data_IF_431914140166
#
_entry.id   IF_431914140166
#
_cell.length_a   1.000
_cell.length_b   1.000
_cell.length_c   1.000
_cell.angle_alpha   90.00
_cell.angle_beta   90.00
_cell.angle_gamma   90.00
#
_symmetry.space_group_name_H-M   'P 1'
#
loop_
_entity.id
_entity.type
_entity.pdbx_description
1 polymer ?
#
# COMPACT_ATOMS: atom_id res chain seq x y z
N UNK A 1 -30.99 -30.45 5.75
CA UNK A 1 -30.58 -29.38 5.30
C UNK A 1 -30.25 -28.53 6.22
N UNK A 2 -29.22 -28.13 5.78
CA UNK A 2 -28.18 -27.23 6.91
C UNK A 2 -28.89 -25.98 6.55
N UNK A 3 -29.12 -25.18 7.49
CA UNK A 3 -29.44 -23.52 7.11
C UNK A 3 -27.88 -23.04 7.16
N UNK A 4 -28.15 -22.19 6.37
CA UNK A 4 -26.97 -21.48 5.37
C UNK A 4 -27.20 -20.41 6.39
N UNK A 5 -26.52 -19.90 7.73
CA UNK A 5 -26.48 -18.68 7.95
C UNK A 5 -26.04 -17.48 7.11
N UNK A 6 -26.86 -16.71 6.82
CA UNK A 6 -26.17 -15.88 5.77
C UNK A 6 -25.44 -14.81 7.09
N UNK A 7 -24.24 -15.00 6.99
CA UNK A 7 -23.08 -14.18 7.21
C UNK A 7 -23.63 -12.77 7.19
N UNK A 8 -23.63 -11.96 8.30
CA UNK A 8 -23.78 -10.60 9.02
C UNK A 8 -22.77 -9.92 8.15
N UNK A 9 -23.37 -9.18 7.48
CA UNK A 9 -22.26 -7.61 6.55
C UNK A 9 -21.33 -7.32 7.64
N UNK A 10 -19.90 -7.50 6.89
CA UNK A 10 -18.78 -6.87 7.39
C UNK A 10 -18.51 -5.16 7.84
N UNK A 11 -18.38 -5.01 8.81
CA UNK A 11 -18.87 -3.44 9.12
C UNK A 11 -17.72 -2.96 8.77
N UNK A 12 -16.35 -3.54 9.43
CA UNK A 12 -15.46 -3.03 9.39
C UNK A 12 -14.16 -3.63 7.88
N UNK A 13 -13.93 -2.80 6.84
CA UNK A 13 -13.49 -3.59 5.41
C UNK A 13 -11.75 -2.78 5.71
N UNK A 14 -11.01 -3.91 5.62
CA UNK A 14 -9.57 -3.14 5.64
C UNK A 14 -9.04 -3.02 4.48
N UNK A 15 -8.27 -1.76 4.47
CA UNK A 15 -7.24 -1.48 3.05
C UNK A 15 -5.85 -1.89 3.42
N UNK A 16 -5.36 -2.13 4.50
CA UNK A 16 -4.34 -2.41 4.69
C UNK A 16 -4.69 -4.24 5.41
N UNK A 17 -4.02 -5.26 5.00
CA UNK A 17 -4.58 -6.66 5.00
C UNK A 17 -4.68 -7.30 6.32
N UNK A 18 -5.24 -7.77 6.96
CA UNK A 18 -5.57 -8.03 8.60
C UNK A 18 -3.97 -9.13 9.00
N UNK A 19 -4.24 -10.19 7.50
CA UNK A 19 -2.90 -11.13 7.85
C UNK A 19 -1.80 -10.19 7.71
N UNK A 20 -1.66 -9.53 7.25
CA UNK A 20 -0.23 -8.85 7.11
C UNK A 20 0.26 -7.93 8.47
N UNK A 21 -1.03 -7.12 9.17
CA UNK A 21 -0.73 -6.42 10.70
C UNK A 21 -0.90 -7.23 11.35
N UNK A 22 -1.21 -8.64 11.69
CA UNK A 22 -0.94 -9.79 12.75
C UNK A 22 0.43 -9.79 12.97
N UNK A 23 1.56 -9.78 12.10
CA UNK A 23 3.01 -9.62 12.06
C UNK A 23 3.14 -8.46 12.87
N UNK A 24 2.72 -7.19 13.37
CA UNK A 24 2.78 -6.07 14.18
C UNK A 24 2.67 -6.34 15.73
N UNK A 25 1.98 -6.91 15.64
CA UNK A 25 1.64 -6.91 17.45
C UNK A 25 2.68 -7.16 18.28
N UNK A 26 2.37 -6.67 19.59
CA UNK A 26 3.14 -6.73 20.57
C UNK A 26 2.36 -8.01 21.01
N UNK A 27 3.38 -8.17 22.38
CA UNK A 27 3.17 -9.40 23.27
C UNK A 27 1.54 -9.56 23.93
N UNK A 28 1.39 -8.56 24.08
CA UNK A 28 0.06 -8.08 24.63
C UNK A 28 -1.19 -8.77 23.30
N UNK A 29 -0.72 -8.70 22.07
CA UNK A 29 -1.75 -9.08 21.15
C UNK A 29 -2.51 -8.21 20.29
N UNK A 30 -1.82 -6.88 20.73
CA UNK A 30 -2.48 -5.08 20.36
C UNK A 30 -1.32 -4.68 19.64
N UNK A 31 -1.80 -4.17 18.57
CA UNK A 31 -0.73 -3.36 17.70
C UNK A 31 -0.31 -1.75 18.33
N UNK A 32 0.34 -0.95 18.21
CA UNK A 32 0.87 0.01 18.76
C UNK A 32 0.77 1.22 17.53
N UNK A 33 -0.23 2.28 17.47
CA UNK A 33 -0.33 2.92 16.55
C UNK A 33 -0.20 4.39 16.64
N UNK A 34 0.47 5.00 16.32
CA UNK A 34 0.68 6.54 15.88
C UNK A 34 0.07 7.63 15.23
N UNK A 35 -0.71 8.29 15.32
CA UNK A 35 -1.49 9.03 14.67
C UNK A 35 -0.75 10.34 14.50
N UNK A 36 -0.31 10.22 12.78
CA UNK A 36 0.37 11.81 12.50
C UNK A 36 -0.84 12.82 12.75
N UNK A 37 -2.24 12.85 12.37
CA UNK A 37 -3.29 14.01 12.60
C UNK A 37 -3.64 14.22 13.94
N UNK A 38 -3.53 13.27 14.73
CA UNK A 38 -4.31 13.46 16.30
C UNK A 38 -2.68 13.62 17.36
N UNK A 39 -1.47 13.71 16.57
CA UNK A 39 -0.20 14.02 17.41
C UNK A 39 -0.22 12.92 18.39
N UNK A 40 -1.04 11.26 18.45
CA UNK A 40 -0.80 11.07 19.36
C UNK A 40 -0.44 8.98 19.31
N UNK A 41 0.12 8.62 20.11
CA UNK A 41 0.01 7.12 20.17
C UNK A 41 -1.06 6.22 21.28
N UNK A 42 -2.07 5.31 20.70
CA UNK A 42 -2.67 4.26 21.14
C UNK A 42 -2.77 2.75 20.65
N UNK A 43 -3.17 1.89 22.00
CA UNK A 43 -2.85 0.73 21.95
C UNK A 43 -4.54 -0.11 20.60
N UNK A 44 -4.10 -0.62 20.34
CA UNK A 44 -5.43 -1.04 18.94
C UNK A 44 -5.60 -2.95 18.99
N UNK A 45 -6.97 -3.08 18.53
CA UNK A 45 -7.02 -4.29 18.20
C UNK A 45 -6.72 -4.65 16.75
N UNK A 46 -6.35 -5.51 15.99
CA UNK A 46 -5.63 -5.82 14.23
C UNK A 46 -7.34 -4.83 13.87
N UNK A 47 -8.77 -5.77 14.36
CA UNK A 47 -9.60 -5.76 13.87
C UNK A 47 -10.23 -3.97 13.36
N UNK A 48 -9.80 -3.15 14.22
CA UNK A 48 -9.99 -1.58 14.36
C UNK A 48 -8.47 -0.97 14.14
N UNK A 49 -7.80 -1.54 13.30
CA UNK A 49 -6.69 -0.20 12.32
C UNK A 49 -7.03 -0.70 10.89
N UNK A 50 -6.40 0.27 10.47
CA UNK A 50 -5.97 0.45 9.05
C UNK A 50 -7.94 -0.03 7.52
N UNK A 51 -8.57 -0.17 8.34
CA UNK A 51 -10.35 -0.12 7.76
C UNK A 51 -11.15 1.02 7.94
N UNK A 52 -11.98 1.17 7.11
CA UNK A 52 -13.51 1.86 7.71
C UNK A 52 -14.81 1.04 6.85
N UNK A 53 -15.59 1.90 8.09
CA UNK A 53 -16.88 1.04 7.83
C UNK A 53 -17.54 1.13 6.47
N UNK A 54 -17.93 -0.50 5.40
CA UNK A 54 -18.59 0.22 4.22
C UNK A 54 -17.62 0.60 3.55
N UNK A 55 -16.37 0.26 3.69
CA UNK A 55 -15.18 0.75 2.61
C UNK A 55 -15.13 0.75 1.18
N UNK A 56 -15.69 -0.55 1.04
CA UNK A 56 -15.92 -0.78 -0.91
C UNK A 56 -17.21 -1.28 -1.41
N UNK A 57 -18.00 -1.11 0.08
CA UNK A 57 -19.66 -0.89 -0.41
C UNK A 57 -19.90 0.06 -1.53
N UNK A 58 -19.47 -0.34 -2.83
CA UNK A 58 -20.04 0.62 -4.08
C UNK A 58 -21.13 0.16 -4.93
N UNK A 59 -22.23 1.07 -5.74
CA UNK A 59 -23.22 0.19 -6.14
C UNK A 59 -22.86 -0.46 -7.74
N UNK A 60 -23.45 -1.66 -7.71
CA UNK A 60 -23.03 -2.83 -9.01
C UNK A 60 -23.29 -2.36 -10.24
N UNK A 61 -24.38 -0.80 -10.39
CA UNK A 61 -24.62 -0.41 -11.51
C UNK A 61 -23.56 0.78 -12.04
N UNK A 62 -22.14 0.56 -10.95
CA UNK A 62 -21.13 1.40 -11.67
C UNK A 62 -20.16 0.28 -12.21
N UNK A 63 -20.52 -0.84 -12.26
CA UNK A 63 -19.28 -1.79 -12.94
C UNK A 63 -19.79 -1.83 -14.19
N UNK A 64 -18.64 -2.29 -15.12
CA UNK A 64 -18.39 -2.55 -16.37
C UNK A 64 -19.41 -4.27 -16.33
N UNK A 65 -19.68 -3.92 -17.62
CA UNK A 65 -20.46 -5.94 -18.07
C UNK A 65 -19.33 -6.65 -17.80
N UNK A 66 -18.10 -6.40 -18.31
CA UNK A 66 -16.84 -7.37 -17.91
C UNK A 66 -16.49 -7.73 -16.83
N UNK A 67 -16.20 -6.85 -15.61
CA UNK A 67 -16.19 -6.39 -14.95
C UNK A 67 -17.65 -7.78 -14.12
N UNK A 68 -18.88 -7.04 -14.12
CA UNK A 68 -19.54 -8.10 -13.47
C UNK A 68 -19.85 -9.67 -13.77
N UNK A 69 -19.27 -9.90 -15.22
CA UNK A 69 -19.44 -11.33 -15.76
C UNK A 69 -18.18 -12.02 -15.10
N UNK A 70 -16.74 -11.43 -15.15
CA UNK A 70 -15.80 -11.83 -14.23
C UNK A 70 -16.18 -12.02 -12.56
N UNK A 71 -16.46 -11.46 -11.82
CA UNK A 71 -17.35 -11.62 -10.32
C UNK A 71 -18.32 -12.87 -10.37
N UNK A 72 -19.28 -12.91 -11.42
CA UNK A 72 -20.66 -13.68 -11.26
C UNK A 72 -19.74 -15.35 -11.66
N UNK A 73 -18.46 -15.40 -12.88
CA UNK A 73 -17.50 -16.54 -13.09
C UNK A 73 -17.19 -17.31 -12.12
N UNK A 74 -16.67 -16.48 -10.55
CA UNK A 74 -15.85 -17.06 -9.54
C UNK A 74 -16.38 -17.36 -8.11
N UNK A 75 -18.13 -17.26 -8.61
CA UNK A 75 -19.50 -17.31 -7.50
C UNK A 75 -19.93 -15.82 -6.88
N UNK A 76 -19.17 -14.74 -6.99
CA UNK A 76 -19.34 -13.77 -6.53
C UNK A 76 -20.97 -12.98 -7.52
N UNK A 77 -21.88 -12.64 -7.08
CA UNK A 77 -23.16 -11.95 -7.71
C UNK A 77 -23.33 -10.71 -7.50
N UNK A 78 -22.65 -9.65 -7.82
CA UNK A 78 -22.65 -8.30 -7.28
C UNK A 78 -23.79 -7.56 -7.51
N UNK A 79 -25.07 -7.86 -8.12
CA UNK A 79 -26.45 -7.57 -8.07
C UNK A 79 -27.29 -8.31 -6.40
N UNK A 80 -26.63 -9.83 -5.93
CA UNK A 80 -27.04 -10.25 -4.97
C UNK A 80 -26.64 -9.46 -3.84
N UNK A 81 -25.00 -9.49 -3.85
CA UNK A 81 -23.90 -9.34 -2.78
C UNK A 81 -23.67 -7.63 -2.73
N UNK A 82 -24.03 -7.01 -1.74
CA UNK A 82 -23.66 -5.55 -1.66
C UNK A 82 -22.22 -5.27 -1.04
N UNK A 83 -21.42 -6.63 -0.56
CA UNK A 83 -19.90 -6.52 -0.08
C UNK A 83 -19.25 -7.32 -1.27
N UNK A 84 -19.18 -7.16 -2.49
CA UNK A 84 -19.12 -8.30 -4.04
C UNK A 84 -17.29 -8.42 -3.34
N UNK A 85 -16.93 -6.74 -3.43
CA UNK A 85 -15.58 -6.81 -3.58
C UNK A 85 -14.26 -7.18 -2.28
N UNK A 86 -15.33 -6.85 -0.92
CA UNK A 86 -14.93 -7.34 0.39
C UNK A 86 -14.49 -8.80 0.19
N UNK A 87 -15.48 -9.93 -0.34
CA UNK A 87 -15.66 -10.88 -1.08
C UNK A 87 -15.08 -11.90 -1.82
N UNK A 88 -14.90 -10.85 -2.33
CA UNK A 88 -13.74 -11.36 -3.91
C UNK A 88 -11.87 -10.94 -3.06
N UNK A 89 -11.81 -9.98 -2.84
CA UNK A 89 -10.72 -9.92 -1.45
C UNK A 89 -10.66 -10.62 -0.77
N UNK A 90 -11.18 -10.99 0.27
CA UNK A 90 -11.12 -12.02 1.56
C UNK A 90 -10.97 -13.40 0.60
N UNK A 91 -11.77 -13.97 0.01
CA UNK A 91 -11.58 -15.12 -1.17
C UNK A 91 -10.79 -15.75 -2.12
N UNK A 92 -10.27 -14.51 -2.90
CA UNK A 92 -9.10 -14.53 -3.87
C UNK A 92 -7.65 -14.20 -3.74
N UNK A 93 -7.66 -12.69 -2.96
CA UNK A 93 -6.77 -12.45 -2.42
C UNK A 93 -5.60 -12.69 -1.52
N UNK A 94 -6.99 -12.08 -0.01
CA UNK A 94 -6.22 -12.39 1.31
C UNK A 94 -5.68 -14.06 1.78
N UNK A 95 -6.25 -14.88 1.49
CA UNK A 95 -5.74 -16.18 1.19
C UNK A 95 -4.48 -16.68 0.61
N UNK A 96 -4.32 -16.24 -0.58
CA UNK A 96 -3.20 -16.44 -1.14
C UNK A 96 -1.61 -15.46 -0.84
N UNK A 97 -2.36 -14.36 -0.22
CA UNK A 97 -1.31 -13.32 0.60
C UNK A 97 -0.88 -13.85 1.51
N UNK A 98 -1.52 -14.12 2.31
CA UNK A 98 -1.07 -14.96 3.71
C UNK A 98 -0.57 -16.20 3.65
N UNK A 99 -0.86 -16.94 2.98
CA UNK A 99 0.35 -17.84 2.54
C UNK A 99 1.45 -18.00 2.50
N UNK A 100 1.51 -16.98 1.14
CA UNK A 100 2.98 -16.74 0.90
C UNK A 100 3.57 -15.69 1.52
N UNK A 101 3.64 -15.09 2.11
CA UNK A 101 4.02 -14.10 3.40
C UNK A 101 4.44 -15.19 4.51
N UNK A 102 3.51 -16.00 4.94
CA UNK A 102 3.92 -16.89 5.78
C UNK A 102 4.71 -17.64 5.42
N UNK A 103 5.05 -18.63 4.33
CA UNK A 103 6.01 -19.13 3.91
C UNK A 103 7.16 -18.22 3.65
N UNK A 104 7.40 -16.98 3.00
CA UNK A 104 8.67 -15.84 3.12
C UNK A 104 9.11 -15.82 4.38
N UNK A 105 8.37 -15.43 5.42
CA UNK A 105 8.50 -15.07 7.06
C UNK A 105 9.28 -16.32 7.26
N UNK A 106 8.26 -17.69 7.06
CA UNK A 106 9.03 -18.79 7.78
C UNK A 106 10.25 -19.21 7.60
N UNK A 107 10.70 -19.23 6.09
CA UNK A 107 11.60 -19.62 5.59
C UNK A 107 12.82 -18.56 6.19
N UNK A 108 12.68 -17.02 6.33
CA UNK A 108 13.58 -16.35 6.77
C UNK A 108 13.98 -16.67 8.25
N UNK A 109 12.82 -16.86 9.11
CA UNK A 109 12.79 -17.07 11.02
C UNK A 109 14.01 -18.26 10.80
N UNK A 110 14.32 -19.41 10.03
CA UNK A 110 14.50 -20.66 10.47
C UNK A 110 15.94 -20.59 9.20
N UNK A 111 16.06 -19.37 8.40
CA UNK A 111 17.83 -19.05 7.73
C UNK A 111 18.77 -19.27 8.77
N UNK A 112 19.83 -20.24 8.22
CA UNK A 112 20.71 -20.40 8.87
C UNK A 112 22.01 -19.31 7.47
N UNK A 113 23.18 -19.18 8.07
CA UNK A 113 24.09 -18.62 7.37
C UNK A 113 24.78 -19.29 5.94
N UNK A 114 24.66 -20.50 6.04
CA UNK A 114 24.47 -20.83 5.17
C UNK A 114 23.35 -20.74 4.29
N UNK A 115 21.88 -21.05 4.49
CA UNK A 115 20.93 -20.77 3.81
C UNK A 115 20.59 -19.52 3.17
N UNK A 116 20.77 -18.54 4.18
CA UNK A 116 20.87 -17.11 3.57
C UNK A 116 22.11 -16.79 2.38
N UNK A 117 23.31 -17.59 1.66
CA UNK A 117 24.15 -17.60 1.23
C UNK A 117 23.98 -18.60 0.30
N UNK A 118 23.02 -19.32 -0.08
CA UNK A 118 23.08 -20.50 -0.93
C UNK A 118 21.42 -20.59 -1.48
N UNK A 119 20.54 -20.44 -0.68
CA UNK A 119 19.06 -20.59 -1.18
C UNK A 119 18.72 -19.03 -1.39
N UNK A 120 17.16 -19.58 -2.03
CA UNK A 120 16.67 -18.52 -2.85
C UNK A 120 15.05 -18.49 -1.86
N UNK A 121 14.54 -17.35 -1.20
CA UNK A 121 13.41 -17.37 -0.68
C UNK A 121 12.57 -17.41 -1.07
N UNK A 122 12.42 -17.18 -2.15
CA UNK A 122 10.90 -17.09 -2.80
C UNK A 122 11.44 -17.88 -4.55
N UNK A 123 10.28 -19.07 -4.59
CA UNK A 123 10.13 -19.23 -6.30
C UNK A 123 9.85 -18.69 -7.22
N UNK A 124 10.25 -18.47 -8.57
CA UNK A 124 9.79 -17.74 -9.90
C UNK A 124 8.08 -17.66 -9.89
N UNK A 125 7.62 -18.43 -9.35
CA UNK A 125 6.27 -18.78 -9.51
C UNK A 125 5.81 -17.91 -8.26
N UNK A 126 6.18 -18.43 -7.26
CA UNK A 126 5.65 -17.86 -6.14
C UNK A 126 6.14 -15.73 -6.01
N UNK A 127 7.25 -15.66 -6.51
CA UNK A 127 7.18 -14.49 -7.05
C UNK A 127 5.72 -13.57 -8.01
N UNK A 128 5.89 -14.47 -8.96
CA UNK A 128 4.70 -13.99 -9.69
C UNK A 128 3.27 -14.02 -8.88
N UNK A 129 2.62 -14.76 -8.20
CA UNK A 129 1.44 -14.72 -7.51
C UNK A 129 2.00 -13.43 -6.21
N UNK A 130 2.90 -13.61 -5.48
CA UNK A 130 2.88 -12.76 -4.56
C UNK A 130 3.49 -11.54 -5.37
N UNK A 131 3.94 -10.81 -6.80
CA UNK A 131 4.13 -9.99 -7.20
C UNK A 131 1.67 -9.17 -7.82
N UNK A 132 0.99 -10.08 -7.58
CA UNK A 132 -0.03 -9.53 -7.66
C UNK A 132 -0.67 -9.33 -6.50
N UNK A 133 -0.18 -10.19 -4.85
CA UNK A 133 -0.63 -9.68 -3.90
C UNK A 133 0.00 -8.22 -3.74
N UNK A 134 1.08 -7.77 -4.24
CA UNK A 134 1.68 -6.43 -3.59
C UNK A 134 1.12 -5.61 -4.74
N UNK A 135 0.51 -5.96 -5.69
CA UNK A 135 -0.12 -4.90 -7.01
C UNK A 135 -1.50 -4.29 -6.10
N UNK A 136 -2.28 -5.55 -5.83
CA UNK A 136 -3.61 -5.50 -4.87
C UNK A 136 -3.17 -4.09 -3.45
N UNK A 137 -2.58 -5.16 -2.87
CA UNK A 137 -1.97 -3.79 -1.18
C UNK A 137 -2.04 -2.78 -1.83
N UNK A 138 -0.94 -2.13 -2.85
CA UNK A 138 -0.45 -0.94 -3.31
C UNK A 138 -2.03 -0.43 -4.07
N UNK A 139 -2.67 -0.72 -4.30
CA UNK A 139 -3.85 0.06 -4.72
C UNK A 139 -4.92 0.10 -3.89
N UNK A 140 -5.47 -1.14 -3.28
CA UNK A 140 -6.21 -1.04 -2.07
C UNK A 140 -6.42 -0.10 -1.19
N UNK A 141 -5.37 0.82 -0.51
CA UNK A 141 -4.97 1.53 0.50
C UNK A 141 -6.02 2.64 0.52
N UNK A 142 -6.34 3.61 1.63
CA UNK A 142 -7.11 4.74 1.66
C UNK A 142 -6.29 5.98 1.01
N UNK A 143 -4.73 5.72 0.74
CA UNK A 143 -4.45 6.65 0.26
C UNK A 143 -3.94 6.97 -1.20
N UNK A 144 -4.53 5.82 -1.64
CA UNK A 144 -4.88 5.71 -3.48
C UNK A 144 -6.36 6.62 -3.52
N UNK A 145 -7.62 5.96 -2.45
CA UNK A 145 -8.48 6.72 -2.56
C UNK A 145 -8.55 7.80 -2.29
N UNK A 146 -7.89 8.68 -1.39
CA UNK A 146 -7.48 10.09 -0.98
C UNK A 146 -7.18 10.52 -2.56
N UNK A 147 -6.13 10.02 -3.07
CA UNK A 147 -5.02 10.39 -4.23
C UNK A 147 -6.37 10.95 -5.25
N UNK A 148 -6.77 10.09 -5.42
CA UNK A 148 -8.64 10.28 -6.43
C UNK A 148 -8.91 11.67 -6.21
N UNK A 149 -9.85 11.58 -5.05
CA UNK A 149 -10.24 12.86 -4.76
C UNK A 149 -9.10 14.18 -5.12
N UNK A 150 -8.26 14.05 -4.18
CA UNK A 150 -7.31 15.19 -4.45
C UNK A 150 -6.95 15.79 -5.75
N UNK A 151 -7.05 14.99 -6.59
CA UNK A 151 -6.41 14.77 -7.78
C UNK A 151 -7.58 15.69 -8.38
N UNK A 152 -8.54 15.18 -8.38
CA UNK A 152 -9.96 16.11 -8.95
C UNK A 152 -10.51 17.45 -8.34
N UNK A 153 -10.01 17.41 -7.21
CA UNK A 153 -10.25 18.78 -6.24
C UNK A 153 -8.69 19.88 -6.88
N UNK A 154 -7.64 19.34 -7.13
CA UNK A 154 -6.28 20.17 -7.56
C UNK A 154 -7.01 20.44 -9.35
N UNK A 155 -7.57 19.53 -10.03
CA UNK A 155 -8.09 19.66 -11.63
C UNK A 155 -9.18 20.87 -11.48
N UNK A 156 -10.16 20.78 -10.65
CA UNK A 156 -11.06 21.66 -10.37
C UNK A 156 -10.72 23.14 -10.03
N UNK A 157 -9.31 23.02 -9.12
CA UNK A 157 -9.14 24.48 -9.14
C UNK A 157 -8.43 24.77 -10.37
N UNK A 158 -7.19 24.46 -11.11
CA UNK A 158 -6.72 24.74 -12.26
C UNK A 158 -8.13 25.42 -13.28
N UNK A 159 -9.22 24.21 -13.35
CA UNK A 159 -10.25 24.68 -14.27
C UNK A 159 -10.75 25.68 -14.48
N UNK A 160 -11.12 26.05 -13.14
CA UNK A 160 -12.22 27.43 -12.47
C UNK A 160 -10.67 28.58 -12.57
N UNK A 161 -9.56 28.34 -12.47
CA UNK A 161 -8.81 29.25 -12.86
C UNK A 161 -8.59 29.80 -14.63
N UNK A 162 -8.76 28.89 -15.58
CA UNK A 162 -8.73 29.27 -17.10
C UNK A 162 -9.89 29.51 -17.26
N UNK A 163 -11.19 30.05 -16.57
CA UNK A 163 -12.31 30.71 -16.57
C UNK A 163 -13.18 29.54 -17.41
N UNK A 164 -12.99 28.11 -17.25
CA UNK A 164 -13.93 27.21 -17.99
C UNK A 164 -14.78 27.16 -17.51
N UNK A 165 -16.43 26.74 -18.27
CA UNK A 165 -17.78 26.53 -17.92
C UNK A 165 -17.89 26.06 -17.00
N UNK A 166 -19.22 26.10 -16.54
CA UNK A 166 -19.18 24.71 -15.24
C UNK A 166 -19.78 23.52 -15.66
N UNK A 167 -20.79 23.85 -16.85
CA UNK A 167 -21.06 22.69 -18.24
C UNK A 167 -19.99 21.64 -18.40
N UNK A 168 -18.44 22.23 -18.71
CA UNK A 168 -17.19 21.58 -18.68
C UNK A 168 -16.98 21.03 -17.27
N UNK A 169 -16.81 21.92 -16.61
CA UNK A 169 -15.80 21.51 -15.45
C UNK A 169 -16.39 20.29 -14.52
N UNK A 170 -18.15 20.06 -14.86
CA UNK A 170 -18.99 18.94 -14.44
C UNK A 170 -18.56 17.24 -14.97
N UNK A 171 -17.77 17.74 -15.98
CA UNK A 171 -17.74 16.81 -16.72
C UNK A 171 -16.23 15.73 -16.64
N UNK A 172 -15.21 16.84 -15.84
CA UNK A 172 -14.33 15.82 -15.76
C UNK A 172 -14.08 16.32 -13.95
N UNK A 173 -14.73 16.20 -13.09
CA UNK A 173 -14.97 16.35 -11.63
C UNK A 173 -15.67 15.45 -11.60
N UNK A 174 -15.17 14.60 -10.35
CA UNK A 174 -15.41 13.67 -9.16
C UNK A 174 -16.57 14.29 -8.16
N UNK A 175 -17.49 13.43 -7.83
CA UNK A 175 -18.35 14.12 -7.57
C UNK A 175 -18.43 13.54 -6.13
N UNK A 176 -18.69 14.41 -4.94
CA UNK A 176 -17.99 13.69 -3.69
C UNK A 176 -18.90 12.56 -3.29
N UNK A 177 -17.84 11.74 -2.94
CA UNK A 177 -18.78 10.16 -2.75
C UNK A 177 -18.84 9.03 -3.63
N UNK A 178 -17.59 9.41 -5.15
CA UNK A 178 -17.78 9.21 -6.47
C UNK A 178 -16.60 8.36 -6.14
N UNK A 179 -15.27 8.40 -5.45
CA UNK A 179 -14.26 8.12 -5.69
C UNK A 179 -13.80 7.13 -5.09
N UNK A 180 -15.03 6.12 -4.10
CA UNK A 180 -15.50 5.21 -3.88
C UNK A 180 -15.44 4.26 -4.84
N UNK A 181 -16.33 4.41 -5.60
CA UNK A 181 -16.57 4.01 -7.34
C UNK A 181 -15.55 3.70 -8.04
N UNK A 182 -14.77 4.90 -8.38
CA UNK A 182 -13.31 4.60 -8.74
C UNK A 182 -12.59 3.87 -7.95
N UNK A 183 -12.08 4.00 -7.38
CA UNK A 183 -10.97 2.84 -6.65
C UNK A 183 -11.45 1.63 -6.29
N UNK A 184 -13.06 1.29 -6.44
CA UNK A 184 -13.96 0.24 -6.53
C UNK A 184 -13.59 -0.73 -7.70
N UNK A 185 -13.51 0.56 -8.78
CA UNK A 185 -12.90 -0.17 -10.01
C UNK A 185 -11.89 -0.35 -10.09
N UNK A 186 -10.87 0.29 -9.91
CA UNK A 186 -9.45 0.07 -10.02
C UNK A 186 -9.09 -1.20 -9.55
N UNK A 187 -10.00 -1.85 -8.14
CA UNK A 187 -9.62 -2.75 -7.68
C UNK A 187 -10.08 -4.25 -8.41
N UNK A 188 -11.11 -4.07 -9.57
CA UNK A 188 -11.64 -5.05 -10.29
C UNK A 188 -11.13 -4.79 -11.93
N UNK A 189 -10.61 -4.02 -12.34
CA UNK A 189 -9.39 -3.65 -13.76
C UNK A 189 -8.41 -4.72 -13.32
N UNK A 190 -8.56 -6.28 -14.20
CA UNK A 190 -7.90 -6.91 -14.00
C UNK A 190 -6.67 -6.69 -15.11
N UNK A 191 -7.22 -6.18 -16.37
CA UNK A 191 -5.71 -5.84 -16.84
C UNK A 191 -4.71 -4.82 -16.13
N UNK A 192 -5.24 -3.54 -15.83
CA UNK A 192 -4.14 -2.67 -14.48
C UNK A 192 -3.85 -3.20 -13.55
N UNK A 193 -4.14 -4.04 -12.72
CA UNK A 193 -3.48 -4.77 -11.86
C UNK A 193 -2.50 -5.95 -12.46
N UNK A 194 -2.73 -6.24 -13.34
CA UNK A 194 -1.97 -7.09 -14.04
C UNK A 194 -0.47 -6.44 -14.64
N UNK A 195 -0.67 -5.44 -15.34
CA UNK A 195 0.33 -4.43 -15.27
C UNK A 195 1.06 -3.99 -14.48
N UNK A 196 0.74 -3.80 -13.18
CA UNK A 196 1.34 -3.55 -11.93
C UNK A 196 1.88 -4.41 -11.47
N UNK A 197 1.28 -5.59 -11.45
CA UNK A 197 1.95 -6.96 -10.89
C UNK A 197 2.68 -7.09 -11.98
N UNK A 198 3.15 -7.19 -12.85
CA UNK A 198 4.82 -7.29 -13.73
C UNK A 198 5.52 -6.24 -13.36
N UNK A 199 5.00 -5.26 -13.04
CA UNK A 199 5.69 -4.20 -12.47
C UNK A 199 7.08 -4.37 -11.48
N UNK A 200 5.72 -4.64 -10.41
CA UNK A 200 6.36 -5.61 -9.58
C UNK A 200 7.90 -6.40 -9.51
N UNK A 201 6.71 -7.67 -10.14
CA UNK A 201 7.89 -8.69 -10.72
C UNK A 201 9.10 -8.99 -11.20
N UNK A 202 9.14 -7.45 -11.93
CA UNK A 202 9.90 -7.22 -12.83
C UNK A 202 11.48 -6.67 -12.32
N UNK A 203 11.24 -6.03 -11.18
CA UNK A 203 12.33 -5.26 -9.82
C UNK A 203 12.99 -7.16 -9.58
N UNK A 204 13.73 -6.66 -9.05
CA UNK A 204 15.09 -7.37 -8.12
C UNK A 204 15.32 -7.37 -7.01
N UNK A 205 14.00 -8.49 -6.46
CA UNK A 205 14.06 -8.76 -5.46
C UNK A 205 14.75 -9.50 -4.12
N UNK A 206 15.21 -8.39 -3.06
CA UNK A 206 15.92 -9.27 -1.77
C UNK A 206 14.88 -9.04 -1.05
N UNK A 207 15.24 -10.00 0.02
CA UNK A 207 14.89 -10.58 1.58
C UNK A 207 15.88 -10.00 2.63
N UNK A 208 15.26 -8.54 3.02
CA UNK A 208 16.23 -7.98 4.50
C UNK A 208 15.85 -8.74 5.44
N UNK A 209 16.97 -9.28 6.00
CA UNK A 209 16.96 -10.09 7.66
C UNK A 209 17.36 -9.09 8.70
N UNK A 210 16.59 -8.41 9.65
CA UNK A 210 16.97 -7.49 10.40
C UNK A 210 17.68 -7.94 11.67
N UNK A 211 19.17 -7.68 11.53
CA UNK A 211 20.01 -8.37 12.83
C UNK A 211 20.40 -7.35 13.66
N UNK A 212 19.62 -6.14 13.99
CA UNK A 212 19.67 -5.24 14.72
C UNK A 212 18.61 -5.48 16.10
N UNK A 213 18.70 -4.70 17.11
CA UNK A 213 17.82 -4.39 17.65
C UNK A 213 16.68 -3.31 17.65
N UNK A 214 16.49 -2.52 16.28
CA UNK A 214 15.30 -1.68 15.93
C UNK A 214 14.34 -2.02 15.38
N UNK A 215 13.50 -2.42 15.38
CA UNK A 215 12.13 -2.87 14.97
C UNK A 215 12.16 -2.20 13.48
N UNK A 216 11.52 -2.67 12.00
CA UNK A 216 11.00 -1.71 11.54
C UNK A 216 9.81 -1.60 11.82
N UNK A 217 9.39 -0.15 11.25
CA UNK A 217 7.82 0.21 11.10
C UNK A 217 6.95 -0.29 9.90
N UNK A 218 5.83 -0.34 9.73
CA UNK A 218 4.96 -0.23 8.92
C UNK A 218 3.54 1.02 9.26
N UNK A 219 3.11 1.01 8.15
CA UNK A 219 2.17 2.33 8.31
C UNK A 219 0.63 2.14 7.35
N UNK A 220 -0.27 2.70 6.76
CA UNK A 220 -1.68 2.86 6.42
C UNK A 220 -1.13 2.70 4.93
N UNK A 221 0.31 2.62 4.17
CA UNK A 221 0.53 2.73 3.27
C UNK A 221 2.03 1.59 3.42
N UNK A 222 1.56 0.70 3.11
CA UNK A 222 2.53 0.01 3.68
C UNK A 222 4.03 -0.30 2.57
N UNK A 223 4.05 -0.04 1.44
CA UNK A 223 4.81 -0.80 0.22
C UNK A 223 4.53 0.98 -0.01
N UNK A 224 6.12 1.52 -0.27
CA UNK A 224 6.61 2.63 -0.34
C UNK A 224 7.58 2.21 -1.30
N UNK A 225 7.99 3.67 -2.04
CA UNK A 225 8.65 4.19 -3.20
C UNK A 225 10.00 5.19 -2.73
N UNK A 226 11.14 4.85 -3.71
CA UNK A 226 12.34 5.77 -3.01
C UNK A 226 12.71 5.87 -5.00
N UNK A 227 12.58 7.11 -5.18
CA UNK A 227 13.23 7.60 -6.26
C UNK A 227 14.93 7.87 -6.25
N UNK A 228 16.22 6.84 -7.42
CA UNK A 228 17.62 7.23 -6.82
C UNK A 228 17.74 7.96 -8.29
N UNK A 229 17.04 8.21 -9.17
CA UNK A 229 17.28 9.27 -10.51
C UNK A 229 16.34 10.46 -10.00
N UNK A 230 16.80 11.83 -10.47
CA UNK A 230 15.87 13.00 -10.47
C UNK A 230 15.46 13.27 -11.84
N UNK A 231 14.92 13.54 -12.23
CA UNK A 231 13.95 14.28 -13.43
C UNK A 231 13.26 15.77 -13.59
N UNK A 232 13.76 16.34 -13.92
CA UNK A 232 13.24 18.03 -13.54
C UNK A 232 11.82 18.16 -14.03
N UNK A 233 10.94 17.58 -14.34
CA UNK A 233 9.62 17.63 -14.48
C UNK A 233 8.81 16.69 -13.76
N UNK A 234 8.97 15.84 -13.98
CA UNK A 234 8.13 14.43 -13.26
C UNK A 234 9.17 13.34 -11.78
N UNK A 235 7.80 13.04 -11.24
CA UNK A 235 8.27 12.05 -10.43
C UNK A 235 9.32 10.53 -10.96
N UNK A 236 10.69 10.76 -10.51
CA UNK A 236 10.77 8.70 -10.52
C UNK A 236 10.05 8.10 -9.57
N UNK A 237 9.79 8.19 -9.06
CA UNK A 237 8.88 6.87 -7.71
C UNK A 237 8.01 6.20 -8.78
N UNK A 238 7.68 5.97 -9.54
CA UNK A 238 6.95 4.95 -10.04
C UNK A 238 7.35 3.57 -10.29
N UNK A 239 6.33 2.34 -9.86
CA UNK A 239 7.10 0.92 -9.80
C UNK A 239 7.60 0.73 -11.14
N UNK A 240 7.45 1.45 -12.75
CA UNK A 240 8.30 1.25 -13.46
C UNK A 240 9.38 2.44 -13.99
N UNK A 241 9.91 3.20 -13.10
CA UNK A 241 10.88 4.24 -13.59
C UNK A 241 11.90 3.91 -13.24
N UNK A 242 13.32 3.93 -13.91
CA UNK A 242 14.52 4.04 -13.73
C UNK A 242 15.09 4.27 -12.27
N UNK A 243 16.07 3.59 -11.50
CA UNK A 243 16.35 4.21 -10.56
C UNK A 243 15.40 3.75 -9.17
N UNK A 244 14.11 3.50 -9.21
CA UNK A 244 13.44 2.97 -7.88
C UNK A 244 13.73 1.77 -7.78
N UNK A 245 13.88 2.13 -6.48
CA UNK A 245 14.08 1.14 -4.90
C UNK A 245 11.91 1.14 -3.95
N UNK A 246 11.85 0.37 -4.12
CA UNK A 246 10.86 -0.18 -3.44
C UNK A 246 10.73 -0.72 -2.67
N UNK A 247 10.18 -0.53 -1.38
CA UNK A 247 10.33 -1.43 -0.02
C UNK A 247 8.74 -1.39 0.91
N UNK A 248 8.84 -2.98 1.31
CA UNK A 248 7.69 -3.19 1.82
C UNK A 248 7.87 -3.98 3.43
N UNK A 249 7.83 -3.21 4.64
CA UNK A 249 8.50 -4.00 5.63
C UNK A 249 7.38 -5.34 5.59
N UNK A 250 8.12 -6.92 6.05
CA UNK A 250 6.86 -7.78 6.31
C UNK A 250 6.67 -7.86 7.46
N UNK A 251 7.75 -7.40 8.45
CA UNK A 251 7.51 -8.29 10.06
C UNK A 251 8.19 -7.17 10.64
N UNK A 252 8.71 -6.82 11.74
CA UNK A 252 9.41 -6.37 12.42
C UNK A 252 10.93 -6.30 12.35
N UNK A 253 10.83 -7.60 11.85
CA UNK A 253 12.59 -8.29 11.76
C UNK A 253 12.82 -8.02 9.90
N UNK A 254 11.75 -8.58 8.94
CA UNK A 254 11.92 -8.25 7.78
C UNK A 254 11.39 -7.32 7.09
N UNK A 255 11.67 -7.18 5.34
CA UNK A 255 11.75 -6.66 4.47
C UNK A 255 11.86 -7.13 3.33
N UNK A 256 10.74 -6.75 1.85
CA UNK A 256 10.90 -7.07 0.91
C UNK A 256 11.91 -5.93 0.49
N UNK A 257 12.76 -5.66 -0.35
CA UNK A 257 13.20 -5.16 -1.20
C UNK A 257 13.21 -5.13 -2.79
N UNK A 258 12.91 -4.23 -3.34
CA UNK A 258 12.91 -4.36 -4.71
C UNK A 258 13.48 -2.88 -5.22
N UNK A 259 14.69 -3.83 -6.50
CA UNK A 259 15.18 -2.59 -7.20
C UNK A 259 14.68 -2.84 -8.67
N UNK A 260 14.77 -1.26 -9.22
CA UNK A 260 14.62 -1.22 -10.41
C UNK A 260 16.15 -1.57 -11.41
N UNK A 261 16.09 -2.91 -12.47
CA UNK A 261 17.43 -3.21 -12.49
C UNK A 261 18.88 -2.70 -13.61
N UNK A 262 18.02 -1.46 -14.57
CA UNK A 262 19.22 -1.00 -15.03
C UNK A 262 19.65 -0.18 -14.62
N UNK A 263 19.29 0.47 -13.50
CA UNK A 263 20.11 1.57 -12.46
C UNK A 263 20.85 0.87 -11.61
N UNK A 264 20.26 -0.01 -10.61
CA UNK A 264 20.71 -0.98 -9.70
C UNK A 264 21.34 -2.17 -10.12
N UNK A 265 22.44 -2.04 -11.23
CA UNK A 265 22.74 -3.58 -12.00
C UNK A 265 23.78 -4.65 -10.70
N UNK A 266 24.52 -3.72 -10.15
CA UNK A 266 25.05 -4.35 -9.07
C UNK A 266 24.27 -5.19 -8.12
N UNK A 267 23.27 -5.40 -8.30
CA UNK A 267 21.74 -6.32 -7.31
C UNK A 267 21.01 -7.24 -7.92
N UNK A 268 21.74 -7.22 -9.03
CA UNK A 268 21.23 -8.03 -10.24
C UNK A 268 21.37 -9.73 -9.44
N UNK A 269 22.64 -9.47 -9.37
CA UNK A 269 23.20 -11.02 -8.55
C UNK A 269 22.61 -11.61 -7.56
N UNK A 270 21.78 -10.16 -6.67
CA UNK A 270 21.07 -11.39 -5.35
C UNK A 270 19.63 -11.08 -5.68
N UNK A 271 19.01 -11.18 -6.96
CA UNK A 271 17.80 -11.84 -6.91
C UNK A 271 17.28 -12.88 -6.33
N UNK A 272 16.07 -12.56 -5.91
CA UNK A 272 15.70 -13.62 -4.81
C UNK A 272 16.37 -14.07 -3.62
N UNK A 273 17.19 -13.43 -3.35
CA UNK A 273 18.24 -13.71 -2.55
C UNK A 273 18.00 -12.96 -0.65
N UNK A 274 18.63 -13.50 0.34
CA UNK A 274 18.48 -13.01 1.14
C UNK A 274 19.78 -11.90 1.58
N UNK A 275 19.74 -10.78 2.65
CA UNK A 275 20.26 -9.93 2.92
C UNK A 275 19.98 -9.45 4.28
N UNK A 276 21.74 -9.72 4.61
CA UNK A 276 21.93 -9.52 6.74
C UNK A 276 21.82 -8.10 6.37
N UNK A 277 20.80 -7.52 7.48
CA UNK A 277 20.76 -5.69 7.69
C UNK A 277 21.27 -5.77 9.26
N UNK A 278 22.73 -5.32 9.61
CA UNK A 278 23.39 -5.51 10.68
C UNK A 278 23.66 -4.48 11.13
N UNK A 279 23.36 -3.03 10.22
CA UNK A 279 23.63 -1.45 10.28
C UNK A 279 22.51 -0.98 10.80
N UNK A 280 22.60 -0.48 11.97
CA UNK A 280 20.97 0.31 12.71
C UNK A 280 20.26 1.54 11.87
N UNK A 281 21.39 2.12 11.47
CA UNK A 281 21.26 3.04 10.01
C UNK A 281 20.23 2.84 8.82
N UNK A 282 20.34 1.60 8.20
CA UNK A 282 19.68 0.76 7.32
C UNK A 282 18.04 0.48 7.68
N UNK A 283 17.89 0.29 9.16
CA UNK A 283 16.64 -0.05 9.50
C UNK A 283 15.95 1.54 9.84
N UNK A 284 16.84 2.13 10.44
CA UNK A 284 16.30 3.60 10.60
C UNK A 284 15.74 4.73 9.26
N UNK A 285 16.63 4.14 8.03
CA UNK A 285 16.37 4.93 7.32
C UNK A 285 14.87 4.47 6.49
N UNK A 286 14.51 3.00 6.16
CA UNK A 286 13.89 2.31 5.82
C UNK A 286 12.50 2.55 6.80
N UNK A 287 12.72 3.24 8.20
CA UNK A 287 11.72 3.18 9.19
C UNK A 287 11.19 5.18 8.93
N UNK A 288 12.87 5.79 8.49
CA UNK A 288 12.01 7.49 8.04
C UNK A 288 10.96 7.47 6.32
N UNK A 289 11.40 6.07 5.18
CA UNK A 289 10.30 5.98 4.73
C UNK A 289 9.21 5.79 4.89
N UNK A 290 8.96 4.08 5.68
CA UNK A 290 7.45 4.08 6.04
C UNK A 290 6.57 5.19 6.85
N UNK A 291 7.48 6.21 7.78
CA UNK A 291 6.46 7.35 8.27
C UNK A 291 6.71 8.60 7.20
N UNK A 292 7.44 8.68 6.00
CA UNK A 292 7.13 9.86 5.50
C UNK A 292 5.80 9.31 4.11
N UNK A 293 5.99 7.98 3.85
CA UNK A 293 5.10 7.27 2.72
C UNK A 293 3.58 6.85 4.24
N UNK A 294 3.70 7.27 5.18
CA UNK A 294 2.83 6.80 5.74
C UNK A 294 1.24 8.03 5.41
N UNK A 295 0.08 7.20 5.16
CA UNK A 295 -1.22 8.82 5.12
C UNK A 295 -1.09 9.04 6.55
N UNK A 296 -1.90 8.63 7.45
CA UNK A 296 -2.05 8.94 8.64
C UNK A 296 -1.33 8.28 9.92
N UNK A 297 -1.20 6.58 9.55
CA UNK A 297 -1.36 5.89 10.79
C UNK A 297 0.40 4.71 10.42
N UNK A 298 1.19 5.08 11.79
CA UNK A 298 2.19 4.77 11.49
C UNK A 298 1.85 2.94 12.48
N UNK A 299 2.59 1.98 12.31
CA UNK A 299 2.25 0.72 13.49
C UNK A 299 3.80 0.45 13.79
N UNK A 300 3.86 0.18 15.11
CA UNK A 300 4.62 -0.35 15.18
C UNK A 300 4.63 -1.75 16.62
N UNK A 301 5.86 -2.48 16.38
CA UNK A 301 5.09 -3.77 17.53
C UNK A 301 5.87 -3.60 19.04
N UNK A 302 6.72 -2.72 19.45
CA UNK A 302 6.79 -2.08 20.39
C UNK A 302 6.57 -0.53 20.97
N UNK A 303 5.79 0.41 20.09
CA UNK A 303 5.62 1.34 20.45
C UNK A 303 6.61 2.63 20.56
N UNK A 304 7.74 2.19 20.24
CA UNK A 304 8.64 3.00 19.96
C UNK A 304 8.61 3.85 19.14
N UNK A 305 8.17 5.34 19.74
CA UNK A 305 7.87 6.19 18.02
C UNK A 305 8.71 7.15 18.44
N UNK A 306 10.07 6.91 19.08
CA UNK A 306 11.14 8.33 18.86
C UNK A 306 11.87 8.89 17.76
N UNK A 307 11.72 8.24 16.80
CA UNK A 307 11.74 8.32 15.81
C UNK A 307 10.84 9.67 14.79
N UNK A 308 9.47 8.98 14.78
CA UNK A 308 8.38 10.26 14.63
C UNK A 308 8.40 11.41 14.98
N UNK A 309 8.80 11.47 16.51
CA UNK A 309 8.66 12.68 17.32
C UNK A 309 9.81 13.39 16.55
N UNK A 310 10.99 13.00 16.46
CA UNK A 310 12.50 13.85 16.38
C UNK A 310 12.34 14.10 14.70
N UNK A 311 11.49 13.64 13.71
CA UNK A 311 12.12 13.81 12.45
C UNK A 311 10.44 15.02 12.05
N UNK A 312 9.73 15.06 13.16
CA UNK A 312 8.72 16.02 13.52
C UNK A 312 9.34 17.09 13.49
N UNK A 313 9.86 17.42 14.67
CA UNK A 313 10.75 18.55 15.30
C UNK A 313 11.74 18.89 14.56
N UNK A 314 12.25 18.14 13.71
CA UNK A 314 13.33 18.30 12.58
C UNK A 314 12.93 18.93 11.47
N UNK A 315 11.59 18.53 10.40
CA UNK A 315 11.05 18.93 9.91
C UNK A 315 9.60 18.58 9.96
N UNK A 316 8.85 19.81 10.19
CA UNK A 316 7.80 19.42 10.36
C UNK A 316 6.69 19.27 8.97
N UNK A 317 7.20 20.55 8.24
CA UNK A 317 6.76 20.16 6.67
C UNK A 317 6.68 19.15 6.19
N UNK A 318 7.59 18.74 6.04
CA UNK A 318 7.23 17.18 5.78
C UNK A 318 6.43 16.41 6.05
N UNK A 319 5.96 16.75 7.16
CA UNK A 319 4.45 15.85 7.50
C UNK A 319 3.15 16.38 6.74
N UNK A 320 3.11 17.61 6.75
CA UNK A 320 2.07 18.55 5.83
C UNK A 320 2.20 18.14 4.63
N UNK A 321 3.39 17.75 3.81
CA UNK A 321 3.20 18.11 2.24
C UNK A 321 1.86 17.22 1.56
N UNK A 322 0.97 17.19 0.69
CA UNK A 322 0.43 16.93 0.07
C UNK A 322 0.84 15.94 -0.84
N UNK A 323 0.45 14.30 -1.07
CA UNK A 323 0.83 13.21 -1.91
C UNK A 323 0.50 14.04 -3.32
N UNK A 324 -0.43 14.60 -3.73
CA UNK A 324 -0.98 15.03 -4.99
C UNK A 324 -0.89 16.49 -5.30
N UNK A 325 0.32 16.96 -6.39
CA UNK A 325 -0.09 18.32 -6.67
C UNK A 325 -0.38 18.27 -8.46
N UNK A 326 -0.81 19.36 -8.64
CA UNK A 326 -0.73 19.66 -9.67
C UNK A 326 0.20 21.03 -10.39
N UNK A 327 1.04 21.04 -11.58
CA UNK A 327 1.51 22.19 -12.05
C UNK A 327 1.09 22.84 -12.70
N UNK A 328 0.19 23.63 -13.17
CA UNK A 328 -0.14 24.41 -14.31
C UNK A 328 0.35 25.73 -14.35
N UNK A 329 0.94 26.09 -15.69
CA UNK A 329 1.23 27.18 -16.25
C UNK A 329 2.34 28.07 -14.74
N UNK A 330 3.31 27.20 -14.13
CA UNK A 330 4.08 27.60 -13.28
C UNK A 330 3.84 28.08 -11.97
N UNK A 331 2.14 27.43 -11.74
CA UNK A 331 1.81 27.68 -10.52
C UNK A 331 1.54 26.15 -10.08
N UNK A 332 1.97 26.03 -8.71
CA UNK A 332 1.39 24.52 -8.05
C UNK A 332 0.25 24.69 -7.53
N UNK A 333 -0.93 23.57 -7.69
CA UNK A 333 -2.06 23.48 -6.58
C UNK A 333 -1.79 22.26 -6.13
N UNK A 334 -2.04 22.57 -4.78
CA UNK A 334 -2.13 21.54 -3.36
C UNK A 334 -4.14 21.16 -3.46
N UNK A 335 -4.30 20.29 -2.68
CA UNK A 335 -5.61 19.50 -2.35
C UNK A 335 -6.20 20.52 -1.13
N UNK A 336 -7.65 21.06 -1.34
CA UNK A 336 -8.07 22.21 -0.58
C UNK A 336 -8.23 21.75 1.09
N UNK A 337 -7.89 20.78 1.31
CA UNK A 337 -7.59 19.58 2.78
C UNK A 337 -6.81 20.29 3.13
N UNK A 338 -5.38 20.70 2.79
CA UNK A 338 -4.07 20.76 3.12
C UNK A 338 -3.51 22.39 3.40
N UNK A 339 -4.41 23.24 3.13
CA UNK A 339 -4.65 24.70 2.63
C UNK A 339 -4.85 25.62 3.56
N UNK A 340 -4.98 24.77 5.22
CA UNK A 340 -5.10 25.63 6.68
C UNK A 340 -4.30 26.32 7.09
#
# INVERSE_FOLDING_TARGET
>A
MREIKLAGKTKNEHYVLQCYLKRWKNEKGKIVVYDKELNNTRYNSIADVACKRYYYDIDSECLSTLQADLLKRIGIDPESDSQFIEHFLGGHVENLFSELLNQIISKAEHATPWYEKNCYFISEMDKVNFAICLAFQYIRTDSVRKAVADSSDCLHQVLKEIDVTHDVIDKYIIKQGEEKNIHGNMLLDVEQIMELAEGFHNLIWILGINRTGIPFYTSDSPIGTVPHVNHPFMSMAGIRSEGVEVFFPLSPMHVLLMYEGSYHKNLISYERKYLSLTQKERIEYYNSVSIFESDRNIFSCNGDFNMVENLRQGNPEAFECPRVQITWNGKEYRPTRYKN
#
